data_IF_567104022503
#
_entry.id   IF_567104022503
#
_cell.length_a   1.000
_cell.length_b   1.000
_cell.length_c   1.000
_cell.angle_alpha   90.00
_cell.angle_beta   90.00
_cell.angle_gamma   90.00
#
_symmetry.space_group_name_H-M   'P 1'
#
loop_
_entity.id
_entity.type
_entity.pdbx_description
1 polymer ?
#
# COMPACT_ATOMS: atom_id res chain seq x y z
N UNK A 1 -45.80 1.92 1.10
CA UNK A 1 -44.62 0.54 0.67
C UNK A 1 -44.46 1.37 -0.98
N UNK A 2 -43.26 1.79 -1.52
CA UNK A 2 -42.85 1.86 -2.64
C UNK A 2 -42.37 0.48 -3.43
N UNK A 3 -42.87 -0.48 -3.98
CA UNK A 3 -42.68 -1.57 -4.65
C UNK A 3 -41.60 -1.32 -5.08
N UNK A 4 -40.39 -1.29 -4.93
CA UNK A 4 -39.28 -0.98 -5.95
C UNK A 4 -39.56 -2.71 -7.64
N UNK A 5 -39.58 -1.95 -8.56
CA UNK A 5 -39.56 -2.65 -9.83
C UNK A 5 -38.66 -3.56 -9.22
N UNK A 6 -38.37 -4.70 -10.03
CA UNK A 6 -37.35 -5.64 -10.51
C UNK A 6 -36.18 -5.13 -10.83
N UNK A 7 -36.80 -4.38 -12.37
CA UNK A 7 -35.23 -3.41 -12.77
C UNK A 7 -34.45 -2.67 -11.66
N UNK A 8 -34.89 -2.21 -10.90
CA UNK A 8 -34.30 -1.04 -9.55
C UNK A 8 -33.50 -1.92 -8.68
N UNK A 9 -34.07 -2.93 -8.51
CA UNK A 9 -33.77 -3.69 -6.96
C UNK A 9 -32.19 -4.71 -7.42
N UNK A 10 -32.47 -5.28 -9.07
CA UNK A 10 -31.01 -5.69 -9.58
C UNK A 10 -29.88 -4.60 -10.21
N UNK A 11 -30.52 -3.55 -10.28
CA UNK A 11 -29.56 -1.71 -9.95
C UNK A 11 -28.86 -2.06 -9.57
N UNK A 12 -29.45 -1.99 -8.24
CA UNK A 12 -29.17 -1.22 -6.93
C UNK A 12 -28.01 -2.57 -6.13
N UNK A 13 -28.52 -3.96 -6.31
CA UNK A 13 -27.73 -4.93 -6.13
C UNK A 13 -26.01 -4.73 -6.79
N UNK A 14 -26.83 -4.92 -8.13
CA UNK A 14 -25.12 -4.26 -8.89
C UNK A 14 -24.22 -3.47 -8.23
N UNK A 15 -24.69 -2.12 -8.02
CA UNK A 15 -24.21 -0.95 -7.67
C UNK A 15 -23.57 -1.57 -5.96
N UNK A 16 -24.25 -2.19 -5.43
CA UNK A 16 -23.58 -2.73 -4.17
C UNK A 16 -22.50 -3.39 -4.52
N UNK A 17 -22.62 -4.69 -5.43
CA UNK A 17 -21.46 -5.73 -5.48
C UNK A 17 -20.50 -4.73 -5.59
N UNK A 18 -20.52 -3.11 -6.57
CA UNK A 18 -19.57 -2.82 -7.59
C UNK A 18 -18.58 -1.68 -6.14
N UNK A 19 -19.35 -1.24 -5.06
CA UNK A 19 -18.67 -0.42 -3.89
C UNK A 19 -18.23 -1.50 -3.41
N UNK A 20 -18.64 -2.83 -2.78
CA UNK A 20 -17.65 -4.17 -2.07
C UNK A 20 -16.72 -3.97 -2.93
N UNK A 21 -16.53 -4.72 -4.01
CA UNK A 21 -15.27 -4.74 -5.02
C UNK A 21 -14.06 -3.65 -4.52
N UNK A 22 -15.08 -2.42 -4.81
CA UNK A 22 -13.82 -1.28 -4.42
C UNK A 22 -13.09 -0.97 -3.04
N UNK A 23 -14.17 -1.24 -2.09
CA UNK A 23 -13.99 -1.22 -0.72
C UNK A 23 -12.28 -2.61 -0.45
N UNK A 24 -12.58 -3.77 -1.00
CA UNK A 24 -11.67 -4.56 -0.77
C UNK A 24 -10.69 -4.72 -1.24
N UNK A 25 -10.57 -4.06 -2.80
CA UNK A 25 -9.46 -3.25 -3.35
C UNK A 25 -8.78 -2.43 -2.64
N UNK A 26 -9.15 -1.39 -2.53
CA UNK A 26 -8.64 -0.11 -1.64
C UNK A 26 -8.21 -0.16 -0.15
N UNK A 27 -8.69 -0.73 0.57
CA UNK A 27 -8.71 -1.80 1.86
C UNK A 27 -7.55 -2.43 2.00
N UNK A 28 -6.94 -3.17 0.88
CA UNK A 28 -5.98 -4.31 1.17
C UNK A 28 -4.92 -3.68 0.42
N UNK A 29 -5.04 -2.80 -0.68
CA UNK A 29 -4.30 -2.04 -1.07
C UNK A 29 -3.62 -0.89 0.70
N UNK A 30 -4.26 -0.37 0.92
CA UNK A 30 -4.34 0.40 2.43
C UNK A 30 -3.24 -0.54 3.38
N UNK A 31 -3.76 -1.69 3.48
CA UNK A 31 -3.10 -3.00 4.43
C UNK A 31 -1.49 -3.04 3.94
N UNK A 32 -1.29 -3.59 2.78
CA UNK A 32 0.17 -3.44 2.27
C UNK A 32 1.03 -2.35 2.27
N UNK A 33 0.46 -0.68 2.46
CA UNK A 33 1.09 0.27 2.47
C UNK A 33 1.40 0.38 3.94
N UNK A 34 0.64 0.11 4.87
CA UNK A 34 0.50 -0.19 6.33
C UNK A 34 1.64 -0.57 6.70
N UNK A 35 1.16 -2.34 6.27
CA UNK A 35 2.16 -3.03 6.80
C UNK A 35 3.81 -2.66 6.05
N UNK A 36 4.16 -2.20 5.05
CA UNK A 36 5.16 -1.64 4.51
C UNK A 36 5.83 -0.34 5.27
N UNK A 37 4.75 0.55 5.93
CA UNK A 37 5.02 1.53 6.70
C UNK A 37 5.13 1.60 7.81
N UNK A 38 4.69 -0.03 8.64
CA UNK A 38 4.96 -0.47 9.62
C UNK A 38 6.48 -0.76 10.46
N UNK A 39 7.08 0.00 11.31
CA UNK A 39 8.18 0.75 12.19
C UNK A 39 8.85 -1.07 12.83
N UNK A 40 10.12 -1.41 12.64
CA UNK A 40 10.79 -2.61 13.19
C UNK A 40 10.33 -2.51 14.57
N UNK A 41 9.93 -1.22 15.62
CA UNK A 41 10.20 -1.07 17.09
C UNK A 41 8.53 -1.29 17.27
N UNK A 42 7.68 -1.75 15.96
CA UNK A 42 6.19 -2.15 16.38
C UNK A 42 5.73 -3.26 15.87
N UNK A 43 6.80 -4.19 15.21
CA UNK A 43 6.82 -5.57 15.04
C UNK A 43 6.85 -5.19 13.55
N UNK A 44 6.74 -4.52 12.50
CA UNK A 44 7.28 -4.17 11.01
C UNK A 44 8.52 -4.53 10.51
N UNK A 45 8.58 -4.18 9.37
CA UNK A 45 10.52 -4.21 9.05
C UNK A 45 10.76 -2.81 8.49
N UNK A 46 10.19 -1.69 8.48
CA UNK A 46 11.23 -0.74 8.14
C UNK A 46 11.65 -0.12 9.19
N UNK A 47 12.78 0.12 9.20
CA UNK A 47 13.73 0.72 10.23
C UNK A 47 13.57 2.17 9.85
N UNK A 48 13.71 2.89 11.31
CA UNK A 48 13.46 4.11 11.29
C UNK A 48 14.38 4.71 12.45
N UNK A 49 15.14 5.51 12.11
CA UNK A 49 16.49 6.06 12.60
C UNK A 49 15.45 7.85 12.06
N UNK A 50 15.90 8.41 11.27
CA UNK A 50 15.55 10.01 11.29
C UNK A 50 13.71 10.15 11.08
N UNK A 51 13.07 8.70 10.45
CA UNK A 51 11.99 8.99 9.60
C UNK A 51 12.20 9.32 8.08
N UNK A 52 12.85 9.93 7.69
CA UNK A 52 12.98 10.25 6.31
C UNK A 52 12.63 8.88 5.33
N UNK A 53 13.07 7.56 5.50
CA UNK A 53 12.80 6.75 4.57
C UNK A 53 11.56 6.27 4.82
N UNK A 54 10.82 6.63 5.92
CA UNK A 54 8.70 6.63 5.61
C UNK A 54 8.48 7.97 5.35
N UNK A 55 8.94 9.02 5.23
CA UNK A 55 8.48 10.29 5.01
C UNK A 55 8.55 10.54 3.29
N UNK A 56 9.32 9.55 3.08
CA UNK A 56 9.93 9.19 1.20
C UNK A 56 8.63 8.70 0.55
N UNK A 57 7.85 8.31 1.28
CA UNK A 57 6.82 7.73 0.23
C UNK A 57 5.85 8.82 -0.26
N UNK A 58 6.18 8.14 -1.94
CA UNK A 58 5.54 9.53 -2.44
C UNK A 58 4.11 7.95 -3.50
N UNK A 59 2.86 8.81 -3.38
CA UNK A 59 1.84 7.88 -4.09
C UNK A 59 1.14 8.59 -5.39
N UNK A 60 0.56 7.94 -6.12
CA UNK A 60 -0.94 8.09 -6.82
C UNK A 60 -1.35 7.74 -7.96
N UNK A 61 -1.83 7.65 -8.93
CA UNK A 61 -2.80 6.84 -9.88
C UNK A 61 -2.27 7.33 -11.28
N UNK A 62 -2.39 6.50 -11.66
CA UNK A 62 -2.34 6.15 -13.35
C UNK A 62 -1.14 7.35 -13.77
N UNK A 63 -0.26 7.15 -13.09
CA UNK A 63 1.24 7.64 -13.99
C UNK A 63 1.71 8.82 -13.21
N UNK A 64 0.68 9.50 -12.13
CA UNK A 64 0.93 10.50 -11.78
C UNK A 64 1.40 9.87 -10.08
N UNK A 65 2.10 10.94 -9.76
CA UNK A 65 2.97 10.52 -8.41
C UNK A 65 2.90 11.68 -7.81
N UNK A 66 2.55 11.73 -6.35
CA UNK A 66 2.55 12.91 -5.46
C UNK A 66 3.74 13.60 -4.81
N UNK A 67 3.55 14.55 -4.27
CA UNK A 67 5.07 14.93 -2.95
C UNK A 67 5.26 13.79 -2.23
N UNK A 68 6.33 13.33 -1.85
CA UNK A 68 6.29 12.84 -0.90
C UNK A 68 6.01 12.63 0.85
N UNK A 69 5.24 12.14 1.10
CA UNK A 69 4.61 12.31 2.70
C UNK A 69 4.68 10.94 3.23
N UNK A 70 4.41 10.27 4.32
CA UNK A 70 4.37 9.19 5.15
C UNK A 70 2.92 8.28 4.86
N UNK A 71 2.06 9.92 4.78
CA UNK A 71 0.81 9.61 4.77
C UNK A 71 0.22 9.73 2.99
N UNK A 72 1.06 9.99 2.07
CA UNK A 72 0.64 10.22 0.62
C UNK A 72 -0.56 9.56 0.28
N UNK A 73 -0.68 7.88 0.84
CA UNK A 73 -1.35 7.12 0.11
C UNK A 73 -2.77 7.07 0.70
N UNK A 74 -2.77 8.12 1.97
CA UNK A 74 -4.77 8.43 2.14
C UNK A 74 -5.23 9.14 1.05
N UNK A 75 -4.36 10.28 0.36
CA UNK A 75 -5.14 10.61 -0.89
C UNK A 75 -5.31 9.78 -1.77
N UNK A 76 -4.73 9.52 -2.54
CA UNK A 76 -4.54 7.87 -3.72
C UNK A 76 -5.67 7.28 -3.55
N UNK A 77 -5.84 6.53 -2.12
CA UNK A 77 -6.69 5.57 -2.09
C UNK A 77 -7.67 6.14 -1.98
N UNK A 78 -8.11 7.62 -1.13
CA UNK A 78 -9.60 7.87 -1.40
C UNK A 78 -9.96 8.24 -2.75
N UNK A 79 -9.56 8.84 -3.70
CA UNK A 79 -9.19 8.63 -5.40
C UNK A 79 -9.13 7.21 -5.68
N UNK A 80 -8.83 6.59 -5.88
CA UNK A 80 -9.15 5.01 -6.45
C UNK A 80 -10.26 4.62 -6.34
N UNK A 81 -10.21 4.01 -7.93
CA UNK A 81 -11.23 3.28 -8.42
C UNK A 81 -11.32 2.34 -9.23
N UNK A 82 -11.99 1.50 -9.24
CA UNK A 82 -11.82 -0.13 -10.18
C UNK A 82 -11.20 0.17 -11.38
N UNK A 83 -10.25 -0.53 -11.63
CA UNK A 83 -9.30 -0.43 -12.88
C UNK A 83 -8.32 0.42 -13.01
N UNK A 84 -7.86 1.62 -11.88
CA UNK A 84 -6.90 2.48 -12.34
C UNK A 84 -5.61 1.28 -11.58
N UNK A 85 -4.60 2.35 -11.52
CA UNK A 85 -3.57 1.84 -11.42
C UNK A 85 -2.45 2.73 -10.14
N UNK A 86 -2.78 2.41 -9.23
CA UNK A 86 -2.30 2.88 -7.94
C UNK A 86 -0.64 2.48 -7.75
N UNK A 87 0.23 3.72 -7.65
CA UNK A 87 1.66 3.95 -7.24
C UNK A 87 1.85 4.28 -6.15
N UNK A 88 3.00 3.46 -5.56
CA UNK A 88 3.64 3.73 -4.19
C UNK A 88 5.14 3.67 -4.21
N UNK A 89 6.11 4.60 -4.35
CA UNK A 89 7.34 4.58 -4.57
C UNK A 89 7.95 5.19 -3.14
N UNK A 90 9.10 4.62 -2.28
CA UNK A 90 9.73 4.81 -0.95
C UNK A 90 11.22 5.77 -2.03
N UNK A 91 11.00 6.91 -1.64
CA UNK A 91 11.82 7.92 -3.07
C UNK A 91 13.42 8.24 -2.10
N UNK A 92 13.46 7.76 -0.95
CA UNK A 92 14.77 8.54 -0.79
C UNK A 92 15.77 7.81 -1.01
N UNK A 93 17.06 7.91 -1.62
CA UNK A 93 18.40 7.22 -2.47
C UNK A 93 18.67 6.03 -1.64
N UNK A 94 18.66 5.97 -0.34
CA UNK A 94 19.46 5.02 0.00
C UNK A 94 17.74 3.55 0.20
N UNK A 95 16.98 4.01 -0.11
CA UNK A 95 15.50 3.15 0.34
C UNK A 95 16.08 1.99 -0.38
N UNK A 96 16.37 1.63 -1.98
CA UNK A 96 16.43 0.24 -2.26
C UNK A 96 17.57 -0.40 -1.93
N UNK A 97 18.55 0.17 -1.05
CA UNK A 97 19.32 -0.40 -0.16
C UNK A 97 19.21 -1.19 0.80
N UNK A 98 18.11 -0.33 1.62
CA UNK A 98 17.26 -0.95 2.93
C UNK A 98 16.64 -1.96 2.11
N UNK A 99 15.74 -1.94 1.28
CA UNK A 99 15.04 -2.80 0.89
C UNK A 99 15.47 -4.88 0.37
N UNK A 100 16.65 -4.47 -0.42
CA UNK A 100 17.00 -5.26 -1.21
C UNK A 100 18.69 -5.91 -0.49
N UNK A 101 18.94 -5.07 0.37
CA UNK A 101 20.79 -5.20 1.20
C UNK A 101 21.42 -4.24 0.40
N UNK A 102 22.52 -4.11 0.63
CA UNK A 102 23.65 -4.07 0.42
C UNK A 102 25.24 -4.66 0.61
N UNK A 103 25.83 -5.51 -0.21
CA UNK A 103 27.07 -5.66 0.12
C UNK A 103 28.26 -4.50 -0.92
N UNK A 104 29.30 -4.25 -0.15
CA UNK A 104 30.22 -3.59 -1.05
C UNK A 104 30.91 -1.94 -0.31
N UNK A 105 31.60 -1.49 -0.91
CA UNK A 105 32.76 -0.50 -0.65
C UNK A 105 32.06 1.02 -1.12
N UNK A 106 31.37 1.85 -0.20
CA UNK A 106 30.91 3.32 -0.92
C UNK A 106 32.47 4.01 -1.51
N UNK A 107 31.57 4.87 -2.16
CA UNK A 107 32.70 6.27 -2.72
C UNK A 107 33.74 6.74 -1.66
N UNK A 108 33.33 6.38 -0.34
CA UNK A 108 33.89 6.93 0.57
C UNK A 108 35.26 5.58 1.28
N UNK A 109 34.97 5.11 0.95
CA UNK A 109 36.01 3.46 1.43
C UNK A 109 35.35 2.64 2.30
N UNK A 110 33.68 3.28 2.57
CA UNK A 110 33.08 2.34 3.65
C UNK A 110 32.52 1.27 3.06
N UNK A 111 32.92 0.22 3.45
CA UNK A 111 32.54 -1.32 3.38
C UNK A 111 31.13 -1.38 4.01
N UNK A 112 30.34 -2.06 3.79
CA UNK A 112 29.30 -2.30 3.99
C UNK A 112 28.56 -4.22 3.85
N UNK A 113 28.26 -4.59 4.65
CA UNK A 113 27.58 -6.28 4.36
C UNK A 113 26.11 -6.15 5.30
N UNK A 114 25.52 -5.19 4.48
CA UNK A 114 23.84 -4.92 5.16
C UNK A 114 22.93 -5.90 4.59
N UNK A 115 22.48 -6.56 5.63
CA UNK A 115 20.86 -7.63 4.93
C UNK A 115 19.86 -6.45 4.59
N UNK A 116 19.13 -6.94 3.75
CA UNK A 116 17.42 -5.95 3.34
C UNK A 116 16.51 -6.24 4.48
N UNK A 117 15.85 -5.42 4.65
CA UNK A 117 14.89 -5.43 5.23
C UNK A 117 13.76 -5.95 4.87
N UNK A 118 13.90 -6.05 3.47
CA UNK A 118 12.02 -6.57 2.95
C UNK A 118 10.95 -5.98 3.19
N UNK A 119 11.43 -4.76 3.57
CA UNK A 119 10.01 -4.01 3.74
C UNK A 119 8.70 -3.67 3.42
N UNK A 120 9.05 -3.74 1.82
CA UNK A 120 8.36 -3.23 0.56
C UNK A 120 7.50 -5.15 0.48
N UNK A 121 8.49 -5.90 0.49
CA UNK A 121 8.81 -7.16 -0.47
C UNK A 121 7.93 -8.16 0.32
N UNK A 122 7.77 -7.92 1.61
CA UNK A 122 7.44 -8.98 2.63
C UNK A 122 5.68 -8.25 3.10
N UNK A 123 5.15 -6.94 2.67
CA UNK A 123 4.20 -6.49 2.85
C UNK A 123 3.33 -7.15 1.67
N UNK A 124 4.15 -6.72 0.65
CA UNK A 124 3.44 -7.16 -0.78
C UNK A 124 2.81 -8.78 -0.61
N UNK A 125 4.03 -9.90 -0.13
CA UNK A 125 3.60 -11.31 -0.09
C UNK A 125 2.29 -11.52 0.84
N UNK A 126 2.13 -10.71 1.44
CA UNK A 126 0.68 -10.78 2.31
C UNK A 126 -0.57 -10.10 1.73
N UNK A 127 -0.46 -9.83 0.55
CA UNK A 127 -1.85 -9.19 -0.71
C UNK A 127 -2.31 -10.42 -0.54
N UNK A 128 -2.63 -11.62 -0.69
CA UNK A 128 -3.57 -12.58 -0.56
C UNK A 128 -4.59 -12.78 0.75
N UNK A 129 -3.61 -12.63 1.75
CA UNK A 129 -4.31 -12.37 3.31
C UNK A 129 -5.38 -11.14 3.61
N UNK A 130 -4.59 -9.97 3.09
CA UNK A 130 -5.08 -9.12 3.33
C UNK A 130 -6.89 -8.96 2.49
N UNK A 131 -6.59 -9.53 0.97
CA UNK A 131 -7.93 -9.36 0.11
C UNK A 131 -8.57 -10.76 1.07
N UNK A 132 -8.30 -11.46 0.98
CA UNK A 132 -8.81 -12.45 1.89
C UNK A 132 -9.63 -11.76 2.98
N UNK A 133 -9.31 -11.52 3.83
CA UNK A 133 -9.38 -10.48 5.48
C UNK A 133 -10.42 -9.81 5.27
N UNK A 134 -10.25 -8.58 4.17
CA UNK A 134 -11.32 -7.40 3.93
C UNK A 134 -12.29 -8.08 3.35
N UNK A 135 -12.61 -8.91 2.03
CA UNK A 135 -13.80 -9.75 1.98
C UNK A 135 -14.65 -10.20 2.72
N UNK A 136 -13.97 -11.52 3.69
CA UNK A 136 -14.83 -12.06 4.83
C UNK A 136 -15.19 -10.91 5.95
N UNK A 137 -14.79 -9.78 5.98
CA UNK A 137 -15.08 -8.28 6.61
C UNK A 137 -16.33 -7.97 6.26
N UNK A 138 -16.78 -7.83 5.40
CA UNK A 138 -17.52 -6.94 4.10
C UNK A 138 -18.45 -7.93 3.58
N UNK A 139 -18.67 -9.42 3.82
CA UNK A 139 -19.72 -10.06 4.01
C UNK A 139 -20.44 -10.57 5.41
N UNK A 140 -20.20 -9.24 6.61
CA UNK A 140 -21.11 -9.78 7.59
C UNK A 140 -21.98 -8.34 7.61
#
# INVERSE_FOLDING_TARGET
MVKQTLSASVRQFANMTKMQMRDVFAESVQDVVDAAQLPRAKGGRIPVDTGNLRNSLASGLNGTIGAPDATSYVVTLSQLELGDIAQFAWTAPYARRIELGFSGTDSLGRTYEQAGAHFLGSAVAQWPQFVTANAARLEK
#
